data_IF_965721103620
#
_entry.id   IF_965721103620
#
_cell.length_a   1.000
_cell.length_b   1.000
_cell.length_c   1.000
_cell.angle_alpha   90.00
_cell.angle_beta   90.00
_cell.angle_gamma   90.00
#
_symmetry.space_group_name_H-M   'P 1'
#
loop_
_entity.id
_entity.type
_entity.pdbx_description
1 polymer ?
#
# COMPACT_ATOMS: atom_id res chain seq x y z
N UNK A 1 4.51 -17.25 19.70
CA UNK A 1 6.00 -17.68 19.66
C UNK A 1 6.96 -17.03 21.08
N UNK A 2 7.61 -17.42 21.42
CA UNK A 2 8.47 -17.04 22.76
C UNK A 2 9.58 -16.24 22.08
N UNK A 3 9.97 -15.31 22.17
CA UNK A 3 11.19 -14.65 21.69
C UNK A 3 12.29 -13.93 22.81
N UNK A 4 12.05 -14.21 23.59
CA UNK A 4 12.49 -13.10 25.06
C UNK A 4 14.21 -13.32 24.58
N UNK A 5 14.91 -14.86 24.24
CA UNK A 5 16.50 -14.53 24.47
C UNK A 5 16.97 -15.32 22.90
N UNK A 6 16.26 -14.72 21.90
CA UNK A 6 17.23 -14.47 20.39
C UNK A 6 16.62 -13.46 19.70
N UNK A 7 15.46 -12.59 20.03
CA UNK A 7 15.12 -11.65 19.38
C UNK A 7 14.27 -12.34 18.45
N UNK A 8 13.86 -11.57 17.22
CA UNK A 8 13.46 -12.44 15.94
C UNK A 8 13.84 -11.62 14.84
N UNK A 9 14.51 -12.03 13.92
CA UNK A 9 15.04 -11.37 12.35
C UNK A 9 14.42 -9.99 11.89
N UNK A 10 13.96 -9.10 12.63
CA UNK A 10 13.78 -7.97 12.03
C UNK A 10 14.41 -6.63 13.34
N UNK A 11 13.71 -7.29 14.36
CA UNK A 11 14.58 -6.79 15.84
C UNK A 11 15.48 -7.59 16.45
N UNK A 12 17.05 -8.08 16.30
CA UNK A 12 17.51 -8.97 16.28
C UNK A 12 18.67 -8.41 18.28
N UNK A 13 18.30 -7.05 18.69
CA UNK A 13 19.47 -6.38 19.38
C UNK A 13 18.90 -4.79 19.56
N UNK A 14 19.80 -4.20 20.23
CA UNK A 14 19.90 -2.41 19.97
C UNK A 14 18.20 -2.73 21.12
N UNK A 15 18.27 -0.46 21.29
CA UNK A 15 17.13 -0.85 22.34
C UNK A 15 15.04 -1.52 22.39
N UNK A 16 14.90 -1.52 21.30
CA UNK A 16 13.78 -2.59 20.98
C UNK A 16 14.03 -4.25 21.39
N UNK A 17 14.88 -4.45 21.37
CA UNK A 17 14.89 -5.56 22.12
C UNK A 17 13.77 -6.21 23.18
N UNK A 18 13.98 -7.47 23.19
CA UNK A 18 13.44 -8.10 25.03
C UNK A 18 11.94 -8.02 24.67
N UNK A 19 11.49 -8.22 23.76
CA UNK A 19 9.66 -8.63 23.26
C UNK A 19 9.86 -9.94 23.77
N UNK A 20 8.98 -10.47 24.58
CA UNK A 20 8.19 -11.82 25.06
C UNK A 20 7.77 -12.12 23.44
N UNK A 21 6.81 -12.35 23.13
CA UNK A 21 6.17 -12.09 21.79
C UNK A 21 6.15 -10.66 21.19
N UNK A 22 5.85 -10.78 19.91
CA UNK A 22 6.13 -9.58 18.37
C UNK A 22 4.42 -9.91 18.18
N UNK A 23 3.61 -9.06 17.77
CA UNK A 23 2.63 -8.72 16.96
C UNK A 23 2.64 -9.46 15.60
N UNK A 24 3.71 -8.81 15.09
CA UNK A 24 4.39 -9.50 13.45
C UNK A 24 4.29 -11.14 13.28
N UNK A 25 4.79 -11.75 14.61
CA UNK A 25 4.98 -13.06 14.33
C UNK A 25 3.52 -13.67 15.30
N UNK A 26 2.87 -13.02 15.06
CA UNK A 26 1.74 -13.29 16.34
C UNK A 26 0.38 -13.50 14.75
N UNK A 27 0.99 -12.46 13.70
CA UNK A 27 -0.16 -12.00 12.40
C UNK A 27 0.69 -13.55 11.22
N UNK A 28 1.77 -13.26 11.81
CA UNK A 28 2.18 -14.94 10.25
C UNK A 28 1.96 -16.35 11.17
N UNK A 29 1.39 -15.93 12.38
CA UNK A 29 0.95 -17.50 13.03
C UNK A 29 -0.70 -17.59 12.82
N UNK A 30 -1.19 -16.39 12.63
CA UNK A 30 -2.81 -16.44 12.09
C UNK A 30 -3.24 -16.66 10.76
N UNK A 31 -2.35 -15.90 10.27
CA UNK A 31 -2.22 -16.23 8.08
C UNK A 31 -1.87 -17.94 8.25
N UNK A 32 -0.87 -18.31 9.00
CA UNK A 32 -0.14 -19.55 8.70
C UNK A 32 -1.59 -20.27 9.10
N UNK A 33 -2.03 -20.19 10.23
CA UNK A 33 -3.31 -21.14 10.66
C UNK A 33 -4.87 -20.77 10.02
N UNK A 34 -5.02 -19.90 9.14
CA UNK A 34 -5.81 -19.62 7.81
C UNK A 34 -5.04 -20.55 6.81
N UNK A 35 -4.27 -20.18 6.54
CA UNK A 35 -3.75 -21.19 5.35
C UNK A 35 -3.56 -22.96 5.49
N UNK A 36 -3.37 -23.17 6.68
CA UNK A 36 -3.74 -24.71 7.46
C UNK A 36 -4.95 -25.12 7.25
N UNK A 37 -6.02 -23.94 7.45
CA UNK A 37 -7.49 -24.41 7.78
C UNK A 37 -7.70 -24.98 5.97
N UNK A 38 -7.18 -24.16 4.94
CA UNK A 38 -7.67 -23.92 3.70
C UNK A 38 -6.72 -25.51 2.84
N UNK A 39 -6.23 -25.29 3.41
CA UNK A 39 -5.11 -26.74 3.11
C UNK A 39 -5.64 -27.98 3.39
N UNK A 40 -5.69 -27.93 4.61
CA UNK A 40 -6.41 -29.17 5.48
C UNK A 40 -8.03 -29.55 4.79
N UNK A 41 -9.02 -28.55 4.51
CA UNK A 41 -10.07 -28.86 3.51
C UNK A 41 -10.10 -29.49 2.47
N UNK A 42 -8.82 -29.02 1.65
CA UNK A 42 -8.81 -29.51 0.08
C UNK A 42 -8.65 -30.95 0.25
N UNK A 43 -7.59 -31.24 1.27
CA UNK A 43 -6.97 -32.65 1.74
C UNK A 43 -8.23 -33.35 2.32
N UNK A 44 -9.28 -32.97 2.76
CA UNK A 44 -10.46 -34.02 3.34
C UNK A 44 -9.88 -34.28 5.02
N UNK A 45 -9.74 -33.36 5.47
CA UNK A 45 -8.78 -33.65 7.23
C UNK A 45 -9.81 -32.26 7.64
N UNK A 46 -11.53 -32.75 7.33
CA UNK A 46 -12.40 -31.65 8.25
C UNK A 46 -12.25 -31.11 9.61
N UNK A 47 -11.10 -31.95 10.63
CA UNK A 47 -11.24 -31.87 11.87
C UNK A 47 -10.65 -30.82 12.10
N UNK A 48 -8.89 -30.90 11.25
CA UNK A 48 -7.88 -30.28 11.50
C UNK A 48 -8.52 -28.90 10.64
N UNK A 49 -9.31 -28.83 9.86
CA UNK A 49 -9.57 -27.68 9.11
C UNK A 49 -10.43 -26.80 10.01
N UNK A 50 -11.17 -27.24 11.06
CA UNK A 50 -12.50 -26.57 11.71
C UNK A 50 -11.30 -25.86 13.06
N UNK A 51 -10.28 -26.93 13.49
CA UNK A 51 -9.51 -26.37 14.63
C UNK A 51 -8.65 -25.50 14.37
N UNK A 52 -7.59 -25.30 12.90
CA UNK A 52 -7.22 -24.21 12.30
C UNK A 52 -7.81 -23.17 12.14
N UNK A 53 -8.87 -22.91 12.09
CA UNK A 53 -10.15 -22.15 11.58
C UNK A 53 -10.40 -21.50 13.26
N UNK A 54 -10.87 -21.90 13.91
CA UNK A 54 -11.25 -21.66 15.32
C UNK A 54 -9.74 -21.04 15.95
N UNK A 55 -8.53 -21.52 15.73
CA UNK A 55 -7.73 -20.84 16.18
C UNK A 55 -7.23 -19.48 15.77
N UNK A 56 -7.28 -19.26 14.32
CA UNK A 56 -6.79 -18.05 13.78
C UNK A 56 -8.15 -16.98 14.07
N UNK A 57 -9.20 -17.14 14.12
CA UNK A 57 -10.43 -16.20 14.93
C UNK A 57 -10.02 -16.11 16.19
N UNK A 58 -9.50 -16.92 16.93
CA UNK A 58 -8.75 -17.10 18.39
C UNK A 58 -7.84 -16.25 18.22
N UNK A 59 -6.24 -16.04 17.65
CA UNK A 59 -5.48 -15.45 17.23
C UNK A 59 -5.54 -13.86 17.12
N UNK A 60 -6.60 -13.44 16.02
CA UNK A 60 -7.21 -12.52 15.50
C UNK A 60 -7.70 -12.00 16.47
N UNK A 61 -8.34 -12.61 17.27
CA UNK A 61 -9.28 -12.00 18.18
C UNK A 61 -8.47 -10.97 19.37
N UNK A 62 -7.09 -11.84 20.02
CA UNK A 62 -6.36 -11.13 20.65
C UNK A 62 -5.17 -10.13 20.21
N UNK A 63 -4.57 -10.26 18.62
CA UNK A 63 -4.35 -9.24 18.77
C UNK A 63 -4.83 -8.13 18.37
N UNK A 64 -6.12 -8.11 17.95
CA UNK A 64 -7.44 -6.70 18.03
C UNK A 64 -7.44 -6.11 19.49
N UNK A 65 -7.49 -7.25 20.42
CA UNK A 65 -7.84 -7.00 21.88
C UNK A 65 -6.17 -6.43 22.72
N UNK A 66 -5.57 -7.28 22.42
CA UNK A 66 -4.55 -6.96 23.76
C UNK A 66 -3.35 -5.65 23.15
N UNK A 67 -3.06 -6.05 21.93
CA UNK A 67 -1.83 -5.42 21.20
C UNK A 67 -2.75 -3.61 20.68
N UNK A 68 -3.54 -3.27 20.72
CA UNK A 68 -4.50 -2.43 20.62
C UNK A 68 -4.12 -1.18 21.57
N UNK A 69 -3.40 -0.43 21.03
CA UNK A 69 -3.73 0.72 22.35
C UNK A 69 -4.78 1.65 21.83
N UNK A 70 -6.14 1.87 22.74
CA UNK A 70 -7.20 2.21 22.43
C UNK A 70 -7.00 4.13 22.62
N UNK A 71 -5.34 4.43 23.63
CA UNK A 71 -5.11 5.95 23.77
C UNK A 71 -4.76 6.44 22.92
N UNK A 72 -3.69 6.03 22.12
CA UNK A 72 -2.59 6.49 21.31
C UNK A 72 -3.27 6.06 19.62
N UNK A 73 -4.09 5.50 19.63
CA UNK A 73 -4.65 4.83 18.15
C UNK A 73 -3.62 3.99 17.39
N UNK A 74 -2.52 3.04 18.16
CA UNK A 74 -1.74 2.53 17.27
C UNK A 74 -2.07 0.81 18.08
N UNK A 75 -1.26 0.01 17.11
CA UNK A 75 -0.70 -1.15 17.77
C UNK A 75 0.60 -1.24 18.45
N UNK A 76 0.85 -1.79 19.61
CA UNK A 76 2.19 -1.89 20.13
C UNK A 76 2.83 -3.30 19.05
N UNK A 77 3.87 -3.25 18.65
CA UNK A 77 4.72 -4.03 18.21
C UNK A 77 5.63 -5.47 19.12
N UNK A 78 5.26 -5.32 20.26
CA UNK A 78 5.41 -6.52 21.29
C UNK A 78 4.97 -6.53 22.74
N UNK A 79 4.43 -7.57 23.37
CA UNK A 79 4.58 -8.03 24.72
C UNK A 79 6.00 -8.46 24.88
N UNK A 80 5.95 -7.89 26.36
CA UNK A 80 7.23 -8.59 27.10
C UNK A 80 6.99 -9.51 28.10
N UNK A 81 7.70 -10.12 28.66
CA UNK A 81 7.88 -11.23 29.75
C UNK A 81 6.47 -11.10 30.81
N UNK A 82 6.51 -9.83 31.73
CA UNK A 82 5.89 -8.93 32.12
C UNK A 82 4.37 -9.18 31.97
N UNK A 83 4.46 -8.97 30.89
CA UNK A 83 2.83 -8.61 30.72
C UNK A 83 2.53 -7.26 29.83
N UNK A 84 3.52 -6.30 30.32
CA UNK A 84 3.39 -5.15 29.53
C UNK A 84 3.42 -5.43 27.75
N UNK A 85 3.40 -4.20 27.50
CA UNK A 85 3.46 -3.61 26.24
C UNK A 85 4.51 -2.92 26.01
N UNK A 86 5.46 -3.10 24.95
CA UNK A 86 6.43 -1.40 24.17
C UNK A 86 5.76 -0.43 23.58
N UNK A 87 5.73 0.48 24.19
CA UNK A 87 4.81 1.52 23.68
C UNK A 87 5.77 2.26 22.80
N UNK A 88 6.70 1.95 22.10
CA UNK A 88 7.12 2.94 21.22
C UNK A 88 6.46 2.64 19.81
N UNK A 89 6.33 3.31 19.00
CA UNK A 89 5.48 3.34 17.61
C UNK A 89 6.94 3.19 16.22
N UNK A 90 6.30 1.62 15.93
CA UNK A 90 7.09 1.02 14.91
C UNK A 90 6.05 0.93 13.77
N UNK A 91 7.04 0.59 12.60
CA UNK A 91 6.11 0.00 11.47
C UNK A 91 6.17 -1.11 11.32
N UNK A 92 6.32 -2.59 12.67
CA UNK A 92 6.15 -3.78 12.33
C UNK A 92 5.00 -4.09 12.29
N UNK A 93 3.85 -3.60 12.61
CA UNK A 93 2.09 -3.74 12.58
C UNK A 93 2.05 -3.65 11.22
N UNK A 94 2.70 -3.08 10.36
CA UNK A 94 2.42 -3.56 8.88
C UNK A 94 2.28 -4.74 8.47
N UNK A 95 2.50 -5.34 9.22
CA UNK A 95 2.37 -7.17 8.88
C UNK A 95 0.43 -7.61 9.21
N UNK A 96 0.52 -7.15 10.10
CA UNK A 96 -0.89 -7.24 10.53
C UNK A 96 -2.05 -6.76 9.57
N UNK A 97 -1.80 -5.42 8.78
CA UNK A 97 -2.24 -4.62 8.33
C UNK A 97 -2.10 -5.28 7.04
N UNK A 98 -1.03 -5.32 6.60
CA UNK A 98 -1.18 -6.18 4.97
C UNK A 98 -2.08 -7.26 4.75
N UNK A 99 -1.79 -8.47 5.91
CA UNK A 99 -2.54 -9.71 6.32
C UNK A 99 -4.34 -9.43 6.55
N UNK A 100 -4.14 -8.18 6.35
CA UNK A 100 -5.64 -7.79 6.54
C UNK A 100 -6.95 -8.51 8.00
N UNK A 101 -5.98 -8.51 9.14
CA UNK A 101 -6.07 -9.15 10.49
C UNK A 101 -6.37 -8.10 11.29
N UNK A 102 -6.17 -6.79 10.79
CA UNK A 102 -6.74 -5.63 11.76
C UNK A 102 -8.01 -5.28 11.69
N UNK A 103 -9.09 -4.95 12.63
CA UNK A 103 -10.18 -3.84 12.52
C UNK A 103 -9.89 -2.97 11.86
N UNK A 104 -11.38 -2.53 10.91
CA UNK A 104 -10.86 -1.44 9.63
C UNK A 104 -11.13 0.20 10.66
N UNK A 105 -11.69 0.47 11.20
CA UNK A 105 -11.51 1.28 12.09
C UNK A 105 -9.96 1.98 12.96
N UNK A 106 -9.30 0.48 13.33
CA UNK A 106 -7.63 1.09 13.70
C UNK A 106 -7.09 1.14 12.83
N UNK A 107 -6.94 0.92 11.30
CA UNK A 107 -5.88 0.82 10.27
C UNK A 107 -5.71 2.06 9.90
N UNK A 108 -6.65 3.36 9.80
CA UNK A 108 -6.17 4.48 9.19
C UNK A 108 -5.51 5.57 10.12
N UNK A 109 -5.18 5.25 11.08
CA UNK A 109 -4.21 5.99 12.19
C UNK A 109 -2.82 5.58 11.97
N UNK A 110 -2.53 4.67 11.45
CA UNK A 110 -1.45 3.85 11.59
C UNK A 110 -1.18 4.33 10.18
N UNK A 111 -1.74 3.84 9.26
CA UNK A 111 -1.29 4.43 7.64
C UNK A 111 -0.76 5.56 7.57
N UNK A 112 -1.23 6.64 8.10
CA UNK A 112 -1.49 7.89 8.33
C UNK A 112 0.51 8.30 8.44
N UNK A 113 0.48 7.71 9.63
CA UNK A 113 1.78 7.95 10.33
C UNK A 113 2.64 7.30 9.44
N UNK A 114 3.04 6.48 8.69
CA UNK A 114 3.53 5.72 7.58
C UNK A 114 4.02 6.51 6.97
N UNK A 115 3.36 7.30 5.90
CA UNK A 115 3.45 7.90 4.60
C UNK A 115 4.02 9.55 5.69
N UNK A 116 3.83 9.90 6.53
CA UNK A 116 4.50 11.35 7.28
C UNK A 116 5.93 10.94 7.11
N UNK A 117 6.45 12.56 6.77
CA UNK A 117 7.54 12.13 6.94
C UNK A 117 8.56 11.79 8.40
N UNK A 118 7.59 11.61 9.43
CA UNK A 118 8.18 11.07 10.60
C UNK A 118 8.91 9.65 10.67
N UNK A 119 8.17 8.50 9.10
CA UNK A 119 8.26 7.41 9.36
C UNK A 119 9.31 7.56 8.03
N UNK A 120 8.72 8.01 7.16
CA UNK A 120 8.88 8.19 5.61
C UNK A 120 10.21 8.80 5.43
N UNK A 121 10.87 8.60 5.03
CA UNK A 121 12.47 9.35 4.00
C UNK A 121 11.99 9.31 2.53
N UNK A 122 12.95 10.16 1.54
CA UNK A 122 12.72 9.98 0.29
C UNK A 122 13.30 8.72 -0.37
N UNK A 123 13.55 8.08 0.30
CA UNK A 123 13.94 6.53 -0.20
C UNK A 123 13.57 5.16 0.69
N UNK A 124 12.53 5.60 1.89
CA UNK A 124 11.67 4.25 1.98
C UNK A 124 11.63 5.14 3.85
N UNK A 125 10.94 3.83 4.40
CA UNK A 125 10.08 3.92 5.33
C UNK A 125 11.40 3.31 6.70
N UNK A 126 11.30 4.33 7.85
CA UNK A 126 12.16 4.04 9.00
C UNK A 126 11.23 2.94 9.49
N UNK A 127 12.28 1.81 10.35
CA UNK A 127 11.32 1.20 11.41
C UNK A 127 10.53 2.02 12.77
N UNK A 128 11.46 2.90 13.02
CA UNK A 128 10.68 4.12 14.03
C UNK A 128 10.36 5.45 14.00
N UNK A 129 9.55 6.56 14.11
CA UNK A 129 9.75 7.95 14.28
C UNK A 129 10.89 8.49 13.94
N UNK A 130 11.71 8.78 13.43
CA UNK A 130 12.22 10.34 13.66
C UNK A 130 12.39 10.97 15.10
N UNK A 131 10.72 10.99 15.25
CA UNK A 131 11.00 12.25 16.85
C UNK A 131 11.27 10.70 18.00
N UNK A 132 11.21 9.66 17.82
CA UNK A 132 11.37 8.83 19.08
C UNK A 132 12.92 9.11 19.25
N UNK A 133 12.78 9.20 20.80
CA UNK A 133 14.28 8.99 21.32
C UNK A 133 15.16 8.11 21.57
N UNK A 134 14.82 6.77 20.86
CA UNK A 134 15.38 5.93 20.32
C UNK A 134 16.20 6.28 19.01
N UNK A 135 15.88 7.06 18.39
CA UNK A 135 15.64 7.11 17.04
C UNK A 135 17.33 7.09 16.41
N UNK A 136 18.14 6.05 16.23
CA UNK A 136 19.54 6.69 15.70
C UNK A 136 19.68 6.38 13.83
N UNK A 137 19.75 7.10 13.00
CA UNK A 137 19.36 7.06 12.19
C UNK A 137 20.66 5.97 11.03
N UNK A 138 21.91 5.79 11.82
CA UNK A 138 22.49 4.27 11.52
C UNK A 138 22.26 3.47 12.20
N UNK A 139 21.57 3.62 13.24
CA UNK A 139 20.90 2.27 13.61
C UNK A 139 20.53 1.17 13.26
N UNK A 140 20.68 -0.14 13.24
CA UNK A 140 20.32 -1.34 12.14
C UNK A 140 18.30 -1.78 12.97
N UNK A 141 18.08 -1.52 13.81
CA UNK A 141 17.33 -1.76 14.04
C UNK A 141 15.85 -0.47 15.47
N UNK A 142 16.58 0.45 15.15
CA UNK A 142 16.56 1.96 16.14
C UNK A 142 16.59 3.32 14.75
N UNK A 143 16.49 2.94 14.16
CA UNK A 143 16.25 4.23 12.86
C UNK A 143 16.83 4.49 11.64
N UNK A 144 17.43 3.12 10.86
CA UNK A 144 17.66 2.99 9.53
C UNK A 144 16.33 2.85 8.56
N UNK A 145 16.47 2.87 7.58
CA UNK A 145 15.50 2.51 6.88
C UNK A 145 15.36 1.47 5.68
N UNK A 146 14.52 0.45 6.07
CA UNK A 146 14.83 -0.97 5.35
C UNK A 146 14.23 -0.97 4.23
N UNK A 147 14.29 -1.03 2.97
CA UNK A 147 13.26 -1.77 2.31
C UNK A 147 12.39 -2.59 2.36
N UNK A 148 12.99 -3.80 3.26
CA UNK A 148 11.84 -4.72 3.91
C UNK A 148 10.70 -4.13 3.89
N UNK A 149 10.79 -3.27 5.47
CA UNK A 149 9.60 -2.50 5.89
C UNK A 149 9.03 -1.39 5.34
N UNK A 150 9.35 -0.64 4.35
CA UNK A 150 8.96 -0.05 3.26
C UNK A 150 8.20 -0.74 2.05
N UNK A 151 8.38 -1.80 2.00
CA UNK A 151 7.48 -3.40 1.14
C UNK A 151 5.80 -3.34 2.04
N UNK A 152 6.53 -3.65 2.91
CA UNK A 152 5.24 -4.10 3.57
C UNK A 152 4.62 -3.13 4.54
N UNK A 153 4.98 -1.65 4.49
CA UNK A 153 4.22 -0.83 4.28
C UNK A 153 3.51 -0.12 3.39
N UNK A 154 3.88 -0.57 2.09
CA UNK A 154 3.05 -0.46 0.62
C UNK A 154 2.38 -1.74 0.64
N UNK A 155 2.37 -3.09 0.90
CA UNK A 155 1.70 -3.66 0.76
C UNK A 155 0.68 -3.24 2.01
N UNK A 156 0.10 -2.49 2.89
CA UNK A 156 -0.28 -2.20 3.91
C UNK A 156 -1.26 -1.29 3.11
N UNK A 157 -0.46 -0.59 2.48
CA UNK A 157 -1.19 0.38 2.11
C UNK A 157 -2.23 0.13 0.74
N UNK A 158 -1.58 -0.48 0.40
CA UNK A 158 -3.04 -1.02 -1.25
C UNK A 158 -3.74 -2.20 -0.02
N UNK A 159 -3.76 -2.46 0.80
CA UNK A 159 -4.77 -3.64 1.06
C UNK A 159 -5.90 -2.85 1.97
N UNK A 160 -5.73 -1.68 2.41
CA UNK A 160 -6.90 -0.86 2.89
C UNK A 160 -7.10 0.08 2.03
N UNK A 161 -6.36 0.61 0.63
CA UNK A 161 -6.83 1.80 -0.21
C UNK A 161 -6.01 2.80 0.29
N UNK A 162 -4.96 2.92 0.72
CA UNK A 162 -4.06 4.09 0.48
C UNK A 162 -3.22 4.33 -1.15
N UNK A 163 -3.72 3.94 -2.09
CA UNK A 163 -3.11 3.45 -3.11
C UNK A 163 -1.99 4.27 -3.69
N UNK A 164 -1.89 5.71 -4.17
CA UNK A 164 -0.89 6.78 -4.14
C UNK A 164 0.17 6.53 -3.27
N UNK A 165 -0.18 6.09 -1.53
CA UNK A 165 0.74 6.16 -0.53
C UNK A 165 1.80 4.73 -0.94
N UNK A 166 1.33 3.92 -1.29
CA UNK A 166 1.59 2.64 -1.63
C UNK A 166 2.58 2.44 -2.97
N UNK A 167 2.02 3.09 -3.92
CA UNK A 167 2.59 3.23 -5.41
C UNK A 167 4.20 4.06 -4.76
N UNK A 168 4.02 5.44 -4.08
CA UNK A 168 5.44 6.20 -3.61
C UNK A 168 6.40 5.10 -2.65
N UNK A 169 5.89 4.38 -2.14
CA UNK A 169 6.83 3.27 -1.44
C UNK A 169 7.04 2.58 -2.23
N UNK A 170 6.65 1.69 -3.31
CA UNK A 170 7.30 0.66 -4.22
C UNK A 170 8.27 1.95 -5.04
N UNK A 171 7.93 3.31 -5.20
CA UNK A 171 9.06 3.58 -6.13
C UNK A 171 10.43 4.08 -5.15
N UNK A 172 10.03 4.31 -3.85
CA UNK A 172 11.23 4.47 -2.89
C UNK A 172 12.62 3.51 -3.03
N UNK A 173 11.70 2.38 -3.19
CA UNK A 173 12.33 1.17 -2.76
C UNK A 173 13.39 0.75 -4.50
N UNK A 174 12.25 1.21 -5.40
CA UNK A 174 12.73 0.67 -6.92
C UNK A 174 14.25 1.62 -7.00
N UNK A 175 13.51 2.89 -6.73
CA UNK A 175 14.98 3.91 -7.16
C UNK A 175 16.24 3.75 -6.90
N UNK A 176 16.35 2.82 -5.66
CA UNK A 176 17.55 2.40 -4.93
C UNK A 176 18.30 1.39 -6.16
N UNK A 177 18.15 0.65 -6.91
CA UNK A 177 18.93 0.27 -7.71
C UNK A 177 19.47 0.91 -9.06
N UNK A 178 19.23 2.23 -8.63
CA UNK A 178 20.30 3.46 -9.33
C UNK A 178 21.54 3.84 -8.80
N UNK A 179 21.75 3.29 -7.48
CA UNK A 179 22.94 4.19 -6.58
C UNK A 179 23.56 2.46 -6.61
N UNK A 180 24.46 2.85 -5.72
CA UNK A 180 25.68 2.08 -5.39
C UNK A 180 25.80 0.53 -6.00
N UNK A 181 25.23 -0.36 -4.98
CA UNK A 181 25.03 -1.74 -6.41
C UNK A 181 24.03 -1.64 -7.18
N UNK A 182 24.13 -1.02 -8.37
CA UNK A 182 23.56 -1.09 -9.27
C UNK A 182 22.83 -2.21 -9.62
N UNK A 183 21.58 -2.06 -10.25
CA UNK A 183 20.42 -3.21 -10.49
C UNK A 183 20.36 -3.93 -9.17
N UNK A 184 20.84 -3.35 -7.78
CA UNK A 184 20.11 -4.42 -6.95
C UNK A 184 19.18 -3.47 -5.32
N UNK A 185 18.18 -3.65 -5.07
CA UNK A 185 18.11 -2.45 -3.53
C UNK A 185 18.98 -2.95 -2.35
N UNK A 186 19.07 -2.21 -1.69
CA UNK A 186 19.92 -2.17 -0.46
C UNK A 186 19.33 -2.86 -0.04
N UNK A 187 20.35 -3.71 1.44
CA UNK A 187 19.48 -3.55 2.45
C UNK A 187 18.92 -2.99 3.70
N UNK A 188 20.05 -1.92 4.12
CA UNK A 188 19.68 -0.93 5.20
C UNK A 188 20.44 0.29 4.51
N UNK A 189 19.50 1.40 4.80
CA UNK A 189 19.94 2.48 4.05
C UNK A 189 19.50 3.80 5.76
N UNK A 190 20.34 4.63 5.63
CA UNK A 190 20.52 5.51 6.59
C UNK A 190 18.70 5.91 6.53
N UNK A 191 18.43 6.52 7.69
CA UNK A 191 16.93 6.99 7.97
C UNK A 191 17.41 8.99 7.70
N UNK A 192 18.55 9.15 7.60
CA UNK A 192 18.47 10.41 7.81
C UNK A 192 18.85 11.36 5.90
N UNK A 193 20.37 10.61 5.80
CA UNK A 193 21.29 10.95 4.52
C UNK A 193 20.79 9.66 3.43
N UNK A 194 20.64 9.73 2.59
CA UNK A 194 20.43 8.77 1.47
C UNK A 194 22.25 8.12 1.24
N UNK A 195 22.23 7.13 1.76
CA UNK A 195 23.43 5.99 1.80
C UNK A 195 23.04 4.80 2.50
N UNK A 196 24.21 3.82 2.02
CA UNK A 196 23.91 2.38 2.58
C UNK A 196 24.15 2.72 4.00
N UNK A 197 23.78 1.94 5.14
CA UNK A 197 24.23 1.73 6.23
C UNK A 197 23.99 0.30 6.41
N UNK A 198 23.59 -0.62 6.06
CA UNK A 198 23.58 -2.33 5.88
C UNK A 198 25.06 -3.11 6.28
N UNK A 199 25.23 -3.94 6.28
CA UNK A 199 26.17 -4.70 6.16
C UNK A 199 26.45 -5.64 5.17
N UNK A 200 25.12 -6.28 4.54
CA UNK A 200 25.18 -6.69 3.01
C UNK A 200 24.75 -5.86 1.91
N UNK A 201 25.23 -5.47 0.85
CA UNK A 201 24.57 -4.55 -0.36
C UNK A 201 23.42 -5.68 -0.46
N UNK A 202 23.18 -6.54 -0.67
CA UNK A 202 22.13 -7.28 -1.36
C UNK A 202 21.33 -8.47 -0.44
N UNK A 203 20.22 -8.44 -0.30
CA UNK A 203 19.02 -9.37 0.71
C UNK A 203 18.38 -9.81 -0.01
N UNK A 204 17.69 -10.67 -0.30
CA UNK A 204 16.64 -10.96 -1.14
C UNK A 204 15.33 -10.56 -0.50
N UNK A 205 15.13 -10.10 0.76
CA UNK A 205 13.96 -9.39 1.45
C UNK A 205 13.88 -8.32 0.88
N UNK A 206 15.14 -7.71 0.81
CA UNK A 206 14.93 -6.29 0.34
C UNK A 206 14.56 -6.16 -1.40
N UNK A 207 15.14 -7.00 -2.37
CA UNK A 207 14.96 -6.85 -3.47
C UNK A 207 13.10 -7.66 -3.90
N UNK A 208 12.96 -8.89 -3.29
CA UNK A 208 11.26 -8.84 -3.00
C UNK A 208 10.42 -7.91 -2.68
N UNK A 209 10.58 -6.94 -2.01
CA UNK A 209 10.20 -5.82 -1.47
C UNK A 209 9.43 -4.92 -2.52
N UNK A 210 9.85 -4.76 -3.72
CA UNK A 210 9.64 -4.18 -4.79
C UNK A 210 9.22 -5.39 -5.74
N UNK A 211 8.76 -6.24 -5.70
CA UNK A 211 8.36 -7.15 -6.27
C UNK A 211 7.18 -7.53 -6.33
N UNK A 212 7.08 -7.83 -4.90
CA UNK A 212 5.63 -8.13 -4.25
C UNK A 212 4.51 -7.41 -3.91
N UNK A 213 5.19 -6.34 -3.65
CA UNK A 213 3.80 -4.77 -3.37
C UNK A 213 3.48 -5.00 -5.16
N UNK A 214 3.66 -4.61 -5.92
CA UNK A 214 3.60 -4.51 -7.12
C UNK A 214 2.51 -5.78 -7.50
N UNK A 215 2.67 -6.76 -7.57
CA UNK A 215 2.06 -7.75 -7.68
C UNK A 215 0.71 -7.76 -7.06
N UNK A 216 1.12 -8.86 -5.52
CA UNK A 216 -0.03 -8.67 -4.56
C UNK A 216 -0.62 -7.69 -4.07
N UNK A 217 -0.02 -5.89 -4.15
CA UNK A 217 -0.70 -4.86 -3.92
C UNK A 217 -1.32 -4.31 -5.00
N UNK A 218 -0.71 -3.66 -5.83
CA UNK A 218 -0.94 -3.00 -7.12
C UNK A 218 -1.76 -3.27 -7.97
N UNK A 219 -1.66 -4.36 -8.42
CA UNK A 219 -2.32 -5.64 -9.36
C UNK A 219 -3.44 -6.16 -8.64
N UNK A 220 -3.04 -6.27 -7.15
CA UNK A 220 -4.28 -7.05 -6.40
C UNK A 220 -4.45 -8.37 -6.65
N UNK A 221 -3.23 -9.18 -7.59
CA UNK A 221 -3.17 -10.50 -7.94
C UNK A 221 -3.21 -11.32 -6.83
N UNK A 222 -4.23 -12.40 -6.49
CA UNK A 222 -4.57 -13.72 -6.02
C UNK A 222 -4.97 -15.27 -6.73
N UNK A 223 -4.20 -15.63 -6.86
CA UNK A 223 -4.38 -16.80 -7.64
C UNK A 223 -4.89 -17.98 -6.55
N UNK A 224 -5.76 -18.80 -6.73
CA UNK A 224 -6.50 -19.77 -6.30
C UNK A 224 -5.84 -21.06 -7.63
N UNK A 225 -4.98 -21.81 -7.53
CA UNK A 225 -5.21 -23.04 -8.49
C UNK A 225 -6.16 -24.20 -8.11
N UNK A 226 -6.91 -24.54 -7.07
CA UNK A 226 -7.62 -25.34 -6.72
C UNK A 226 -9.26 -25.01 -6.87
N UNK A 227 -9.42 -23.98 -6.99
CA UNK A 227 -10.93 -23.51 -7.90
C UNK A 227 -10.82 -22.66 -8.90
N UNK A 228 -10.04 -23.33 -9.74
CA UNK A 228 -9.82 -22.39 -10.67
C UNK A 228 -10.38 -21.16 -10.83
N UNK A 229 -9.38 -19.95 -10.33
CA UNK A 229 -9.82 -18.88 -9.36
C UNK A 229 -8.85 -17.58 -9.22
N UNK A 230 -9.25 -16.60 -10.42
CA UNK A 230 -8.16 -15.70 -10.11
C UNK A 230 -8.63 -14.12 -9.65
N UNK A 231 -8.51 -13.40 -8.39
CA UNK A 231 -8.60 -12.48 -8.54
C UNK A 231 -7.28 -11.16 -8.96
N UNK A 232 -7.97 -10.03 -9.70
CA UNK A 232 -7.38 -8.89 -9.82
C UNK A 232 -8.04 -7.68 -9.20
N UNK A 233 -7.26 -7.17 -8.71
CA UNK A 233 -7.98 -5.59 -8.11
C UNK A 233 -6.89 -4.23 -8.97
N UNK A 234 -6.99 -4.10 -10.28
CA UNK A 234 -5.34 -3.15 -10.28
C UNK A 234 -5.74 -1.56 -9.54
N UNK A 235 -4.72 -1.18 -9.28
CA UNK A 235 -4.61 0.02 -8.27
C UNK A 235 -3.39 0.89 -8.72
N UNK A 236 -3.64 1.32 -10.15
CA UNK A 236 -2.73 2.20 -10.81
C UNK A 236 -2.78 3.52 -10.73
N UNK A 237 -2.02 4.35 -10.77
CA UNK A 237 -1.52 5.16 -10.77
C UNK A 237 -2.78 5.84 -12.28
N UNK A 238 -3.63 7.30 -12.06
CA UNK A 238 -4.55 7.41 -12.53
C UNK A 238 -4.43 7.62 -14.14
N UNK A 239 -3.13 8.54 -14.61
CA UNK A 239 -2.29 8.90 -15.34
C UNK A 239 -1.83 7.86 -16.00
N UNK A 240 -1.65 6.56 -15.85
CA UNK A 240 -1.04 5.72 -17.10
C UNK A 240 -2.51 5.48 -17.49
N UNK A 241 -2.03 5.37 -18.76
CA UNK A 241 -2.92 5.25 -20.03
C UNK A 241 -2.96 3.89 -20.71
N UNK A 242 -2.10 2.61 -20.41
CA UNK A 242 -2.24 1.46 -21.04
C UNK A 242 -1.10 0.81 -19.50
N UNK A 243 -1.37 -0.12 -19.61
CA UNK A 243 -0.61 -1.78 -18.79
C UNK A 243 -0.50 -2.83 -19.70
N UNK A 244 0.44 -3.37 -19.25
CA UNK A 244 0.37 -4.98 -20.35
C UNK A 244 0.68 -5.72 -18.96
N UNK A 245 0.22 -6.75 -18.45
CA UNK A 245 0.69 -7.60 -17.98
C UNK A 245 0.38 -9.08 -18.03
N UNK A 246 1.32 -10.30 -18.41
CA UNK A 246 1.50 -11.35 -18.96
C UNK A 246 1.98 -12.29 -18.19
N UNK A 247 1.50 -14.16 -18.77
CA UNK A 247 1.98 -15.02 -18.04
C UNK A 247 1.60 -15.17 -16.46
N UNK A 248 0.31 -14.54 -16.22
CA UNK A 248 -0.02 -15.00 -14.71
C UNK A 248 -0.40 -16.36 -14.82
N UNK A 249 0.05 -17.25 -13.95
CA UNK A 249 -0.09 -18.96 -14.17
C UNK A 249 -0.98 -18.57 -12.76
N UNK A 250 -2.01 -19.48 -12.59
CA UNK A 250 -3.17 -20.27 -11.52
C UNK A 250 -3.25 -21.31 -11.92
N UNK A 251 -2.21 -22.77 -11.06
CA UNK A 251 -2.68 -23.85 -11.40
C UNK A 251 -1.86 -24.55 -13.18
N UNK A 252 -3.10 -24.98 -14.27
CA UNK A 252 -2.70 -25.11 -15.59
C UNK A 252 -3.00 -23.90 -16.58
N UNK A 253 -3.77 -22.99 -15.88
CA UNK A 253 -3.90 -21.56 -16.70
C UNK A 253 -3.02 -20.45 -16.45
N UNK A 254 -3.12 -19.89 -17.72
CA UNK A 254 -2.24 -18.70 -17.81
C UNK A 254 -2.89 -17.59 -17.85
N UNK A 255 -3.13 -16.30 -17.99
CA UNK A 255 -4.02 -15.10 -17.92
C UNK A 255 -2.56 -13.88 -18.24
N UNK A 256 -3.20 -13.49 -19.34
CA UNK A 256 -2.97 -12.17 -19.40
C UNK A 256 -3.66 -10.65 -19.69
N UNK A 257 -3.60 -9.80 -19.22
CA UNK A 257 -4.35 -8.73 -19.69
C UNK A 257 -3.77 -7.51 -20.05
N UNK A 258 -4.00 -6.34 -20.78
CA UNK A 258 -4.43 -5.35 -21.57
C UNK A 258 -4.81 -3.82 -20.59
N UNK A 259 -4.65 -3.05 -20.25
CA UNK A 259 -5.28 -2.03 -19.97
C UNK A 259 -5.53 -1.09 -20.79
N UNK A 260 -5.96 -0.31 -21.36
CA UNK A 260 -6.23 0.95 -22.51
C UNK A 260 -7.25 2.19 -21.84
N UNK A 261 -6.42 3.45 -21.03
CA UNK A 261 -8.03 4.09 -21.32
C UNK A 261 -7.73 5.01 -22.20
N UNK A 262 -8.81 5.58 -22.50
CA UNK A 262 -9.30 6.64 -23.47
C UNK A 262 -10.06 7.47 -22.79
N UNK A 263 -10.37 8.99 -23.50
CA UNK A 263 -11.05 9.64 -23.39
C UNK A 263 -12.83 9.13 -22.60
N UNK A 264 -13.37 8.78 -21.42
CA UNK A 264 -14.52 8.44 -21.04
C UNK A 264 -14.63 6.51 -21.27
N UNK A 265 -13.64 6.08 -21.32
CA UNK A 265 -13.83 4.58 -21.58
C UNK A 265 -12.32 3.92 -21.13
N UNK A 266 -12.52 2.42 -20.37
CA UNK A 266 -11.56 2.28 -20.48
C UNK A 266 -11.79 0.42 -20.68
N UNK A 267 -11.05 -0.01 -21.67
CA UNK A 267 -10.71 -1.14 -22.10
C UNK A 267 -9.70 -2.03 -21.36
N UNK A 268 -10.34 -3.01 -20.89
CA UNK A 268 -9.39 -4.25 -20.63
C UNK A 268 -9.74 -5.43 -21.49
N UNK A 269 -8.32 -5.75 -22.47
CA UNK A 269 -8.26 -7.37 -23.14
C UNK A 269 -7.47 -8.38 -22.43
N UNK A 270 -8.13 -9.56 -22.41
CA UNK A 270 -8.36 -10.43 -21.74
C UNK A 270 -7.04 -11.40 -22.70
N UNK A 271 -6.87 -12.55 -22.24
CA UNK A 271 -6.35 -13.62 -23.01
C UNK A 271 -5.89 -14.75 -21.75
N UNK A 272 -6.51 -16.00 -22.51
CA UNK A 272 -6.30 -17.78 -21.46
C UNK A 272 -5.82 -17.94 -22.38
N UNK A 273 -4.90 -19.25 -21.83
CA UNK A 273 -4.52 -20.40 -22.00
C UNK A 273 -4.95 -21.75 -21.13
N UNK A 274 -6.22 -22.34 -20.94
CA UNK A 274 -5.52 -23.33 -20.10
C UNK A 274 -6.49 -24.54 -20.93
N UNK A 275 -6.85 -25.70 -20.09
CA UNK A 275 -7.91 -26.84 -20.53
C UNK A 275 -9.01 -27.11 -19.93
N UNK A 276 -9.62 -26.14 -18.82
CA UNK A 276 -10.81 -24.96 -18.49
C UNK A 276 -10.91 -23.54 -18.41
N UNK A 277 -12.15 -23.41 -17.74
CA UNK A 277 -12.59 -22.38 -18.00
C UNK A 277 -11.98 -21.58 -16.69
N UNK A 278 -11.50 -20.56 -16.49
CA UNK A 278 -11.05 -19.63 -15.59
C UNK A 278 -11.95 -18.80 -14.70
N UNK A 279 -12.54 -19.15 -13.66
CA UNK A 279 -12.69 -18.06 -13.15
C UNK A 279 -11.88 -16.70 -12.39
N UNK A 280 -12.53 -15.37 -13.18
CA UNK A 280 -11.70 -14.43 -12.50
C UNK A 280 -12.92 -12.75 -11.92
N UNK A 281 -12.43 -12.96 -10.57
CA UNK A 281 -12.62 -11.95 -9.76
C UNK A 281 -11.88 -10.20 -10.10
N UNK A 282 -12.61 -9.35 -10.81
CA UNK A 282 -12.15 -8.26 -11.31
C UNK A 282 -12.54 -6.81 -10.80
N UNK A 283 -11.82 -6.42 -9.99
CA UNK A 283 -12.14 -5.18 -9.56
C UNK A 283 -10.79 -3.76 -10.12
N UNK A 284 -11.20 -3.09 -10.78
CA UNK A 284 -10.57 -2.45 -11.67
C UNK A 284 -10.68 -1.14 -10.36
N UNK A 285 -9.98 0.45 -10.46
CA UNK A 285 -10.36 1.47 -10.08
C UNK A 285 -10.12 3.02 -10.89
N UNK A 286 -11.58 3.75 -10.27
CA UNK A 286 -11.34 4.88 -10.80
C UNK A 286 -11.39 6.31 -10.07
N UNK A 287 -11.10 7.54 -10.30
CA UNK A 287 -10.74 8.02 -9.34
C UNK A 287 -11.85 8.35 -8.70
N UNK A 288 -11.96 9.20 -7.64
CA UNK A 288 -13.13 9.27 -6.69
C UNK A 288 -13.87 10.27 -7.23
N UNK A 289 -15.54 9.91 -7.19
CA UNK A 289 -16.58 10.49 -7.75
C UNK A 289 -16.65 10.43 -9.44
N UNK A 290 -15.70 9.23 -9.94
CA UNK A 290 -16.36 8.87 -11.59
C UNK A 290 -17.60 8.31 -11.65
N UNK A 291 -18.55 8.73 -12.59
CA UNK A 291 -19.85 8.42 -12.49
C UNK A 291 -19.36 7.10 -13.98
N UNK A 292 -19.96 5.71 -13.42
CA UNK A 292 -20.00 4.81 -13.92
C UNK A 292 -21.27 4.61 -15.18
N UNK A 293 -20.89 4.55 -16.27
CA UNK A 293 -22.66 4.71 -17.15
C UNK A 293 -22.64 3.85 -17.94
N UNK A 294 -22.07 2.43 -17.83
CA UNK A 294 -22.05 1.57 -18.48
C UNK A 294 -21.03 0.54 -18.34
N UNK A 295 -21.40 -0.91 -18.58
CA UNK A 295 -20.28 -1.61 -17.57
C UNK A 295 -20.47 -2.96 -19.14
N UNK A 296 -19.47 -3.34 -20.49
CA UNK A 296 -19.84 -4.08 -21.39
C UNK A 296 -18.86 -5.64 -20.89
N UNK A 297 -19.21 -7.05 -21.28
CA UNK A 297 -18.67 -7.53 -21.48
C UNK A 297 -18.50 -8.42 -22.56
N UNK A 298 -17.49 -8.51 -23.57
CA UNK A 298 -17.94 -8.97 -25.07
C UNK A 298 -18.64 -8.53 -25.44
N UNK A 299 -19.48 -7.20 -25.43
CA UNK A 299 -20.51 -6.92 -25.99
C UNK A 299 -21.51 -6.48 -25.25
N UNK A 300 -21.55 -7.77 -24.16
CA UNK A 300 -22.88 -7.65 -23.31
C UNK A 300 -23.14 -6.82 -22.24
N UNK A 301 -23.76 -5.77 -21.93
CA UNK A 301 -24.19 -4.94 -20.49
C UNK A 301 -23.83 -6.87 -19.44
N UNK A 302 -23.14 -5.92 -18.43
CA UNK A 302 -22.85 -7.11 -17.31
C UNK A 302 -23.64 -6.52 -15.86
N UNK A 303 -24.13 -7.25 -15.02
CA UNK A 303 -24.37 -6.80 -14.08
C UNK A 303 -22.93 -6.62 -12.91
N UNK A 304 -23.21 -5.71 -12.37
CA UNK A 304 -21.65 -5.35 -11.09
C UNK A 304 -22.30 -4.51 -9.89
N UNK A 305 -20.96 -4.61 -9.10
CA UNK A 305 -21.57 -3.84 -8.12
C UNK A 305 -20.42 -2.55 -8.04
N UNK A 306 -20.95 -1.45 -7.28
CA UNK A 306 -19.61 -0.13 -7.35
C UNK A 306 -19.44 -0.24 -6.02
N UNK A 307 -18.15 0.12 -5.81
CA UNK A 307 -17.99 0.00 -3.79
C UNK A 307 -17.02 1.49 -4.55
N UNK A 308 -17.22 2.62 -3.35
CA UNK A 308 -16.08 3.70 -3.17
C UNK A 308 -15.94 3.32 -1.69
N UNK A 309 -14.27 3.86 -1.62
CA UNK A 309 -13.43 3.83 -0.42
C UNK A 309 -13.39 5.31 -0.07
N UNK A 310 -12.16 6.04 0.67
CA UNK A 310 -11.76 7.20 0.60
C UNK A 310 -10.84 7.54 -0.30
N UNK A 311 -10.20 6.68 -1.46
CA UNK A 311 -9.38 7.78 -2.13
C UNK A 311 -9.91 7.12 -3.47
N UNK A 312 -10.51 6.53 -4.11
CA UNK A 312 -11.19 5.41 -4.91
C UNK A 312 -12.50 5.31 -5.49
N UNK A 313 -13.09 4.54 -6.20
CA UNK A 313 -14.17 4.15 -6.69
C UNK A 313 -13.60 2.57 -7.60
N UNK A 314 -14.02 1.78 -7.14
CA UNK A 314 -13.68 0.47 -7.47
C UNK A 314 -15.04 -0.26 -8.32
N UNK A 315 -14.90 -0.89 -9.37
CA UNK A 315 -16.34 -1.59 -10.26
C UNK A 315 -15.72 -3.22 -9.73
N UNK A 316 -16.82 -4.01 -9.13
CA UNK A 316 -16.44 -5.43 -9.08
C UNK A 316 -17.36 -6.24 -10.30
N UNK A 317 -16.55 -7.20 -11.26
CA UNK A 317 -17.08 -8.25 -12.07
C UNK A 317 -16.64 -9.22 -11.60
N UNK A 318 -17.60 -10.59 -11.89
CA UNK A 318 -17.20 -12.01 -11.95
C UNK A 318 -16.88 -12.42 -13.25
N UNK A 319 -16.25 -13.33 -13.79
CA UNK A 319 -16.84 -13.94 -15.00
C UNK A 319 -15.64 -15.27 -15.43
N UNK A 320 -16.33 -15.81 -16.08
CA UNK A 320 -15.48 -16.76 -16.55
C UNK A 320 -14.84 -16.69 -18.19
N UNK A 321 -13.79 -17.70 -18.02
CA UNK A 321 -12.96 -17.01 -19.25
C UNK A 321 -12.36 -18.26 -19.55
N UNK A 322 -12.24 -18.49 -21.19
CA UNK A 322 -12.18 -20.01 -21.88
C UNK A 322 -10.59 -19.31 -22.72
N UNK A 323 -10.98 -18.48 -23.60
CA UNK A 323 -9.87 -18.08 -24.39
C UNK A 323 -9.43 -16.69 -24.55
N UNK A 324 -10.74 -15.73 -24.83
CA UNK A 324 -10.34 -14.19 -24.96
C UNK A 324 -11.66 -13.92 -24.11
N UNK A 325 -11.46 -12.41 -23.09
CA UNK A 325 -12.51 -11.67 -23.18
C UNK A 325 -12.29 -10.09 -23.03
N UNK A 326 -13.12 -9.62 -23.49
CA UNK A 326 -12.65 -7.82 -23.33
C UNK A 326 -13.94 -6.93 -22.49
N UNK A 327 -13.53 -6.41 -21.42
CA UNK A 327 -14.21 -5.61 -20.87
C UNK A 327 -14.47 -3.83 -21.22
N UNK A 328 -15.36 -3.63 -21.60
CA UNK A 328 -15.22 -2.11 -21.70
C UNK A 328 -15.96 -1.18 -20.66
N UNK A 329 -15.67 -0.38 -20.04
CA UNK A 329 -16.04 0.03 -19.02
C UNK A 329 -16.32 1.95 -19.26
N UNK A 330 -17.38 2.59 -19.77
CA UNK A 330 -17.94 4.02 -20.03
C UNK A 330 -18.00 4.66 -18.40
N UNK A 331 -17.30 5.77 -18.67
CA UNK A 331 -17.14 6.53 -17.26
C UNK A 331 -16.64 8.16 -17.18
N UNK A 332 -17.13 8.94 -16.86
CA UNK A 332 -17.29 10.46 -16.75
C UNK A 332 -16.91 11.12 -15.33
N UNK A 333 -15.86 12.16 -15.85
CA UNK A 333 -15.34 12.87 -14.33
C UNK A 333 -14.67 12.20 -13.13
N UNK A 334 -14.56 12.59 -12.08
CA UNK A 334 -13.95 11.71 -11.20
C UNK A 334 -12.41 12.65 -10.78
N UNK A 335 -11.71 12.70 -9.57
CA UNK A 335 -10.71 13.51 -9.42
C UNK A 335 -9.75 12.50 -8.23
N UNK A 336 -8.43 12.47 -8.08
CA UNK A 336 -7.73 11.84 -7.53
C UNK A 336 -6.52 12.29 -7.19
N UNK A 337 -5.36 12.57 -6.79
CA UNK A 337 -4.22 13.08 -6.20
C UNK A 337 -3.02 11.87 -6.91
N UNK A 338 -2.22 12.61 -8.00
CA UNK A 338 -1.15 11.59 -8.44
C UNK A 338 -0.05 11.69 -7.49
N UNK A 339 0.75 10.41 -7.53
CA UNK A 339 1.88 9.86 -6.49
C UNK A 339 2.69 10.82 -6.86
N UNK A 340 3.32 11.27 -5.51
CA UNK A 340 4.40 12.50 -5.73
C UNK A 340 6.15 11.29 -5.76
N UNK A 341 6.32 11.44 -6.92
CA UNK A 341 7.66 10.11 -6.62
C UNK A 341 9.06 11.10 -6.58
N UNK A 342 9.89 11.24 -5.69
CA UNK A 342 11.21 11.82 -5.61
C UNK A 342 12.28 11.14 -6.11
N UNK A 343 13.36 11.73 -6.70
CA UNK A 343 14.37 11.06 -7.04
C UNK A 343 15.83 11.66 -5.85
N UNK A 344 15.66 11.13 -4.51
CA UNK A 344 16.92 11.52 -4.04
C UNK A 344 18.40 11.18 -4.67
N UNK A 345 19.03 11.63 -4.55
CA UNK A 345 20.44 11.31 -4.79
C UNK A 345 21.04 11.61 -3.82
N UNK A 346 22.79 10.27 -3.77
CA UNK A 346 23.77 10.00 -2.36
C UNK A 346 24.13 11.07 -1.99
N UNK A 347 23.71 11.51 -0.52
CA UNK A 347 24.12 12.73 0.40
C UNK A 347 22.49 12.92 0.40
N UNK A 348 21.63 13.36 -0.27
CA UNK A 348 20.22 13.76 0.28
C UNK A 348 19.53 13.60 1.39
N UNK A 349 19.54 14.76 2.40
CA UNK A 349 18.65 14.80 3.15
C UNK A 349 17.34 14.09 3.30
N UNK A 350 16.75 13.90 4.02
CA UNK A 350 15.07 13.37 4.13
C UNK A 350 14.24 14.60 4.25
N UNK A 351 13.12 14.65 4.44
CA UNK A 351 12.16 15.50 4.35
C UNK A 351 11.37 15.93 2.88
N UNK A 352 11.44 15.17 2.11
CA UNK A 352 10.29 15.37 0.78
C UNK A 352 8.88 15.81 1.08
N UNK A 353 8.46 16.26 -0.16
CA UNK A 353 6.91 16.49 0.09
C UNK A 353 6.15 15.56 -0.05
N UNK A 354 5.02 15.32 1.00
CA UNK A 354 4.24 14.03 1.42
C UNK A 354 2.95 14.26 0.79
N UNK A 355 2.01 13.00 -0.01
CA UNK A 355 0.86 13.09 -0.15
C UNK A 355 0.36 11.85 1.06
N UNK A 356 -0.18 12.53 2.03
CA UNK A 356 -0.39 11.63 3.74
C UNK A 356 -1.76 10.99 2.96
N UNK A 357 -2.95 11.68 2.58
CA UNK A 357 -4.51 10.83 2.31
C UNK A 357 -5.31 11.81 1.30
N UNK A 358 -5.93 11.71 0.83
CA UNK A 358 -7.22 11.78 0.00
C UNK A 358 -8.49 11.75 0.43
N UNK A 359 -9.63 12.46 0.33
CA UNK A 359 -10.74 12.31 0.62
C UNK A 359 -11.67 12.73 -0.42
N UNK A 360 -12.47 12.65 -1.20
CA UNK A 360 -13.68 13.21 -1.48
C UNK A 360 -15.11 13.17 -0.75
N UNK A 361 -15.71 14.15 -0.35
CA UNK A 361 -17.12 14.59 0.42
C UNK A 361 -17.57 15.43 -0.48
N UNK A 362 -18.71 15.18 -0.68
CA UNK A 362 -19.11 16.08 -1.25
C UNK A 362 -18.71 16.60 -3.10
N UNK A 363 -19.06 17.88 -2.96
CA UNK A 363 -18.35 18.22 -4.05
C UNK A 363 -16.78 18.85 -3.15
N UNK A 364 -16.45 18.37 -2.09
CA UNK A 364 -15.42 18.88 -2.00
C UNK A 364 -13.87 17.72 -1.69
N UNK A 365 -13.06 17.88 -2.39
CA UNK A 365 -12.00 16.61 -2.69
C UNK A 365 -10.88 17.36 -1.99
N UNK A 366 -10.41 16.59 -0.82
CA UNK A 366 -9.56 17.02 0.19
C UNK A 366 -7.96 16.35 -0.29
N UNK A 367 -6.84 16.59 0.20
CA UNK A 367 -5.64 16.06 0.26
C UNK A 367 -4.76 17.06 1.43
N UNK A 368 -4.71 15.72 2.00
CA UNK A 368 -3.42 16.19 3.53
C UNK A 368 -2.14 16.01 2.80
N UNK A 369 -1.48 17.14 2.90
CA UNK A 369 0.05 16.43 2.36
C UNK A 369 1.26 17.36 3.45
N UNK A 370 2.11 16.72 3.42
CA UNK A 370 3.23 17.89 4.27
C UNK A 370 4.63 18.01 3.94
N UNK A 371 5.09 19.15 4.04
CA UNK A 371 6.38 19.63 3.78
C UNK A 371 7.28 20.13 4.25
N UNK A 372 8.53 20.61 4.44
CA UNK A 372 9.78 21.69 4.76
C UNK A 372 8.57 22.57 5.18
N UNK A 373 8.82 23.28 6.23
CA UNK A 373 8.37 25.03 6.06
C UNK A 373 9.48 25.71 5.40
N UNK A 374 8.90 27.17 5.02
CA UNK A 374 9.24 27.67 3.85
C UNK A 374 9.12 27.41 2.19
N UNK A 375 9.03 25.63 2.12
CA UNK A 375 9.08 25.26 0.63
C UNK A 375 7.53 25.78 -0.16
N UNK A 376 7.60 25.58 -1.13
CA UNK A 376 6.56 25.74 -1.85
C UNK A 376 6.99 24.40 -3.02
N UNK A 377 5.79 23.54 -2.66
CA UNK A 377 5.89 22.50 -3.61
C UNK A 377 4.71 21.90 -4.59
N UNK A 378 4.69 21.12 -5.48
CA UNK A 378 4.06 21.03 -6.48
C UNK A 378 3.38 19.83 -6.34
N UNK A 379 1.81 20.10 -5.84
CA UNK A 379 0.64 18.99 -6.51
C UNK A 379 -0.01 18.99 -7.20
N UNK A 380 -0.02 17.19 -8.12
CA UNK A 380 -0.46 17.29 -9.43
C UNK A 380 -1.94 16.47 -8.93
N UNK A 381 -3.10 16.86 -9.84
CA UNK A 381 -4.34 16.23 -9.41
C UNK A 381 -4.44 15.46 -10.70
N UNK A 382 -5.09 14.66 -10.71
CA UNK A 382 -5.89 13.68 -12.13
C UNK A 382 -7.27 14.05 -12.42
N UNK A 383 -7.97 15.05 -13.16
CA UNK A 383 -9.21 14.79 -13.58
C UNK A 383 -9.56 14.92 -14.99
N UNK A 384 -10.39 14.03 -15.49
CA UNK A 384 -10.63 13.84 -16.87
C UNK A 384 -11.61 14.81 -17.91
N UNK A 385 -11.55 15.69 -16.55
CA UNK A 385 -12.75 17.28 -16.80
C UNK A 385 -12.38 18.00 -16.21
N UNK A 386 -11.94 19.07 -16.52
CA UNK A 386 -11.80 20.58 -15.76
C UNK A 386 -13.19 21.45 -15.16
N UNK A 387 -13.25 20.45 -14.09
CA UNK A 387 -14.68 20.49 -12.92
C UNK A 387 -14.06 20.83 -11.55
N UNK A 388 -12.61 21.34 -11.82
CA UNK A 388 -12.12 22.16 -10.10
C UNK A 388 -12.35 23.62 -10.32
N UNK A 389 -13.55 24.21 -9.47
CA UNK A 389 -13.68 25.87 -9.26
C UNK A 389 -12.94 26.65 -9.10
N UNK A 390 -12.13 25.74 -7.75
CA UNK A 390 -11.81 27.08 -7.02
C UNK A 390 -10.27 25.86 -5.81
N UNK A 391 -9.65 25.94 -5.54
CA UNK A 391 -8.59 25.87 -4.65
C UNK A 391 -8.71 26.51 -2.82
N UNK A 392 -8.49 25.73 -2.28
CA UNK A 392 -8.50 26.73 -0.64
C UNK A 392 -6.99 25.79 -0.28
N UNK A 393 -6.01 26.92 0.34
CA UNK A 393 -4.94 26.78 0.82
C UNK A 393 -3.99 26.86 -0.40
N UNK A 394 -4.06 26.53 -1.61
CA UNK A 394 -2.93 26.46 -2.22
C UNK A 394 -3.14 27.12 -3.58
N UNK A 395 -2.40 27.59 -4.51
CA UNK A 395 -2.68 28.02 -5.79
C UNK A 395 -2.46 27.54 -7.00
N UNK A 396 -3.81 27.52 -8.12
CA UNK A 396 -3.61 26.72 -8.76
C UNK A 396 -2.98 27.26 -10.35
N UNK A 397 -2.18 26.46 -10.52
CA UNK A 397 -1.03 26.99 -11.67
C UNK A 397 -1.77 26.46 -13.32
N UNK A 398 -2.51 25.58 -13.60
CA UNK A 398 -2.80 25.48 -14.40
C UNK A 398 -3.93 24.21 -14.79
N UNK A 399 -4.32 23.53 -15.65
CA UNK A 399 -4.58 22.56 -16.36
C UNK A 399 -4.08 22.24 -17.43
N UNK A 400 -3.71 20.67 -17.85
CA UNK A 400 -3.46 20.42 -18.85
C UNK A 400 -3.08 19.21 -18.74
N UNK A 401 -3.65 18.27 -19.97
CA UNK A 401 -3.72 16.77 -20.04
C UNK A 401 -4.31 15.78 -18.96
N UNK A 402 -5.37 16.41 -18.75
CA UNK A 402 -6.23 16.19 -17.35
C UNK A 402 -5.14 16.40 -16.39
N UNK A 403 -4.77 16.92 -16.31
CA UNK A 403 -3.67 17.09 -14.84
C UNK A 403 -3.82 18.81 -13.91
N UNK A 404 -4.32 18.74 -12.68
CA UNK A 404 -4.23 19.86 -12.36
C UNK A 404 -2.88 20.35 -11.87
N UNK A 405 -2.05 21.49 -11.88
CA UNK A 405 -0.59 21.35 -10.94
C UNK A 405 -1.18 22.54 -10.54
N UNK A 406 -0.59 22.24 -8.95
CA UNK A 406 -1.24 23.33 -7.64
C UNK A 406 0.12 23.47 -6.90
N UNK A 407 0.43 24.87 -6.78
CA UNK A 407 1.26 25.09 -5.64
C UNK A 407 1.09 25.41 -4.11
N UNK A 408 1.68 24.54 -3.59
CA UNK A 408 1.19 24.22 -2.38
C UNK A 408 2.39 25.19 -1.33
N UNK A 409 2.02 26.24 -0.94
CA UNK A 409 2.86 27.32 -0.09
C UNK A 409 3.19 26.18 1.33
N UNK A 410 4.08 26.16 2.13
CA UNK A 410 4.62 25.53 3.06
C UNK A 410 4.91 26.71 4.30
N UNK A 411 4.20 27.87 4.91
CA UNK A 411 4.95 28.81 5.71
C UNK A 411 5.96 28.67 6.60
N UNK A 412 6.78 30.03 6.91
CA UNK A 412 7.97 29.41 7.92
C UNK A 412 7.60 28.59 9.50
N UNK A 413 8.03 27.86 10.05
CA UNK A 413 7.88 27.48 11.75
C UNK A 413 8.91 27.21 12.25
N UNK A 414 9.42 26.96 13.09
CA UNK A 414 9.92 26.30 13.99
C UNK A 414 9.94 24.69 13.61
N UNK A 415 8.27 24.05 13.79
CA UNK A 415 8.52 22.68 13.49
C UNK A 415 8.96 21.95 12.30
N UNK A 416 9.95 21.18 12.30
CA UNK A 416 10.67 20.50 11.25
C UNK A 416 9.85 20.01 10.13
N UNK A 417 8.66 20.02 9.79
CA UNK A 417 7.91 19.49 8.85
C UNK A 417 6.24 20.35 9.61
N UNK A 418 5.49 20.89 7.94
CA UNK A 418 3.86 21.12 8.35
C UNK A 418 3.12 20.29 7.29
N UNK A 419 1.85 20.03 8.13
CA UNK A 419 0.58 19.45 7.57
C UNK A 419 0.00 20.48 6.82
N UNK A 420 -0.53 19.89 5.83
CA UNK A 420 -1.43 21.13 5.32
C UNK A 420 -2.40 20.29 4.48
N UNK A 421 -3.87 20.84 4.56
CA UNK A 421 -5.31 20.36 3.90
C UNK A 421 -5.44 21.19 3.07
N UNK A 422 -5.14 20.85 1.84
CA UNK A 422 -5.29 21.34 0.42
C UNK A 422 -6.90 20.77 -0.24
N UNK A 423 -7.99 22.19 0.11
CA UNK A 423 -8.95 21.46 -1.09
C UNK A 423 -9.33 21.72 -1.79
N UNK A 424 -10.42 21.16 -3.10
CA UNK A 424 -10.42 21.56 -4.51
C UNK A 424 -12.00 21.63 -4.11
N UNK A 425 -12.55 22.78 -4.73
CA UNK A 425 -14.24 22.32 -4.62
C UNK A 425 -14.30 22.68 -5.75
N UNK A 426 -15.33 21.25 -6.34
CA UNK A 426 -15.95 20.94 -7.65
C UNK A 426 -17.13 21.78 -8.07
N UNK A 427 -17.19 21.98 -9.11
CA UNK A 427 -18.49 22.49 -9.73
C UNK A 427 -19.61 21.84 -9.44
#
# INVERSE_FOLDING_TARGET
>A
MENTHVGHGWIEGGPLYGAQTTLYLASCWAEALKDASYMAKNLGYEKEAKYYHKEFQRVTGIINRDFWNSKKKFFYYGKLADGSFNPEKTVLPAVSLYFNLIDKEKVFPMLNEYGENSFSSNWGVRILRESSPLFNPRGYHDGSVWPLFTGWAALAEYSHGQYTQGFSHIMNNLLVYKHWAKGYIEEVLNGEIYKPSGVCDHQCWSETMVLQPALEGMLGLKADAMENRLSLSPRLPFNWNSIKVEHIRVGYHTLSFTLRRDKGKTTYYFFHTGSKSLKVDFSPQFPSGSVINGIFLDGKPVKNSVISNRQAKSVNLNFDIKDKATIVIYHYGGIGVLPNILHPVPGSRAGGFRIVSSKLDGKSYTVVVQGKPGSKEILKIYSPVEQVKSVVNAEMLHYKNNIYSVQVPFPKSSNKYLVRKIKFLLR
#
